data_IF_692050046541
#
_entry.id   IF_692050046541
#
_cell.length_a   1.000
_cell.length_b   1.000
_cell.length_c   1.000
_cell.angle_alpha   90.00
_cell.angle_beta   90.00
_cell.angle_gamma   90.00
#
_symmetry.space_group_name_H-M   'P 1'
#
loop_
_entity.id
_entity.type
_entity.pdbx_description
1 polymer ?
#
# COMPACT_ATOMS: atom_id res chain seq x y z
N UNK A 1 16.05 30.99 -16.22
CA UNK A 1 16.66 32.50 -16.41
C UNK A 1 16.59 32.83 -14.59
N UNK A 2 17.19 34.05 -14.07
CA UNK A 2 16.64 34.89 -12.69
C UNK A 2 15.21 35.33 -13.38
N UNK A 3 14.66 35.40 -14.25
CA UNK A 3 13.40 35.78 -14.37
C UNK A 3 12.42 34.78 -13.84
N UNK A 4 12.71 33.82 -15.15
CA UNK A 4 11.74 32.75 -14.60
C UNK A 4 12.27 32.00 -13.27
N UNK A 5 12.98 32.10 -12.70
CA UNK A 5 13.04 31.66 -11.00
C UNK A 5 12.45 32.45 -9.96
N UNK A 6 12.25 34.16 -10.49
CA UNK A 6 10.78 34.82 -10.03
C UNK A 6 9.50 34.47 -10.44
N UNK A 7 9.43 34.27 -11.60
CA UNK A 7 8.14 33.58 -11.67
C UNK A 7 7.51 32.51 -10.87
N UNK A 8 8.57 31.90 -10.32
CA UNK A 8 8.55 30.17 -9.36
C UNK A 8 8.82 30.88 -8.30
N UNK A 9 8.36 31.66 -7.61
CA UNK A 9 9.22 32.52 -6.21
C UNK A 9 10.49 32.36 -5.53
N UNK A 10 11.35 32.17 -6.50
CA UNK A 10 12.80 32.06 -5.86
C UNK A 10 13.41 33.26 -6.18
N UNK A 11 14.33 33.65 -5.17
CA UNK A 11 15.41 35.02 -5.46
C UNK A 11 15.96 35.24 -6.64
N UNK A 12 16.55 34.64 -7.12
CA UNK A 12 17.25 34.10 -8.89
C UNK A 12 17.60 32.97 -8.89
N UNK A 13 18.04 32.16 -10.05
CA UNK A 13 18.50 31.06 -10.33
C UNK A 13 19.01 29.92 -9.45
N UNK A 14 20.02 30.87 -8.46
CA UNK A 14 20.88 29.74 -7.46
C UNK A 14 20.03 29.32 -6.32
N UNK A 15 19.21 30.91 -5.73
CA UNK A 15 17.65 30.33 -5.06
C UNK A 15 16.94 28.88 -5.29
N UNK A 16 16.58 29.20 -6.83
CA UNK A 16 15.54 28.19 -7.08
C UNK A 16 16.65 26.76 -7.12
N UNK A 17 17.69 26.98 -7.64
CA UNK A 17 18.37 25.09 -7.46
C UNK A 17 18.61 24.54 -6.16
N UNK A 18 18.81 26.05 -4.95
CA UNK A 18 18.75 25.46 -3.30
C UNK A 18 17.28 25.09 -2.97
N UNK A 19 15.89 25.65 -3.33
CA UNK A 19 15.03 25.19 -2.70
C UNK A 19 14.50 23.77 -3.32
N UNK A 20 14.61 23.81 -5.18
CA UNK A 20 14.22 22.41 -5.64
C UNK A 20 15.61 21.17 -4.92
N UNK A 21 16.67 21.56 -4.75
CA UNK A 21 17.25 20.47 -3.77
C UNK A 21 16.74 19.98 -2.76
N UNK A 22 16.35 21.02 -1.82
CA UNK A 22 15.90 20.87 -0.75
C UNK A 22 14.33 19.96 -0.70
N UNK A 23 13.77 20.60 -1.97
CA UNK A 23 12.51 19.92 -2.02
C UNK A 23 12.81 18.28 -2.73
N UNK A 24 13.72 17.78 -3.16
CA UNK A 24 14.35 16.68 -3.68
C UNK A 24 14.35 15.82 -2.56
N UNK A 25 15.27 16.71 -1.82
CA UNK A 25 15.87 15.74 -0.78
C UNK A 25 14.82 15.30 0.00
N UNK A 26 13.71 16.19 0.30
CA UNK A 26 12.82 15.83 1.24
C UNK A 26 11.98 14.63 1.13
N UNK A 27 11.71 14.80 -0.27
CA UNK A 27 10.80 13.52 -0.97
C UNK A 27 11.63 12.32 -1.09
N UNK A 28 12.67 12.26 -1.54
CA UNK A 28 13.41 11.33 -1.34
C UNK A 28 13.65 10.93 -0.14
N UNK A 29 14.05 11.63 1.11
CA UNK A 29 13.89 10.89 2.20
C UNK A 29 12.37 9.92 3.04
N UNK A 30 11.41 11.20 2.60
CA UNK A 30 10.13 10.51 2.96
C UNK A 30 10.52 9.05 2.29
N UNK A 31 10.73 8.80 0.98
CA UNK A 31 10.46 7.25 0.47
C UNK A 31 11.14 6.48 1.05
N UNK A 32 12.49 6.70 1.44
CA UNK A 32 13.60 6.52 1.64
C UNK A 32 13.09 5.94 3.36
N UNK A 33 11.90 6.56 4.20
CA UNK A 33 11.74 6.06 5.26
C UNK A 33 10.46 5.08 5.31
N UNK A 34 10.09 5.30 4.32
CA UNK A 34 8.47 4.41 3.66
C UNK A 34 9.24 2.32 3.40
N UNK A 35 10.17 3.02 2.28
CA UNK A 35 11.34 1.61 2.17
C UNK A 35 11.47 1.19 3.49
N UNK A 36 12.42 1.69 4.70
CA UNK A 36 12.66 1.24 5.81
C UNK A 36 11.56 1.10 6.81
N UNK A 37 10.45 1.54 6.30
CA UNK A 37 9.73 1.29 7.77
C UNK A 37 9.05 -0.48 7.26
N UNK A 38 8.71 -0.30 5.11
CA UNK A 38 8.31 -1.78 5.02
C UNK A 38 9.19 -2.98 5.01
N UNK A 39 10.63 -2.59 4.99
CA UNK A 39 11.41 -3.40 5.48
C UNK A 39 11.50 -4.21 7.23
N UNK A 40 11.53 -3.03 8.19
CA UNK A 40 10.76 -3.44 9.29
C UNK A 40 9.52 -4.03 9.83
N UNK A 41 8.89 -3.85 9.17
CA UNK A 41 7.58 -4.48 9.07
C UNK A 41 7.75 -5.91 8.81
N UNK A 42 8.50 -6.50 7.35
CA UNK A 42 8.50 -7.57 6.74
C UNK A 42 9.65 -8.39 7.72
N UNK A 43 10.06 -7.89 8.39
CA UNK A 43 11.14 -8.54 8.87
C UNK A 43 10.95 -8.96 10.40
N UNK A 44 9.79 -8.17 11.10
CA UNK A 44 8.89 -8.56 12.13
C UNK A 44 7.65 -10.00 11.75
N UNK A 45 7.10 -9.45 10.32
CA UNK A 45 5.97 -10.70 9.63
C UNK A 45 6.43 -12.30 9.57
N UNK A 46 7.70 -11.99 9.12
CA UNK A 46 8.79 -13.36 9.08
C UNK A 46 8.96 -14.22 9.99
N UNK A 47 9.78 -12.76 11.17
CA UNK A 47 10.61 -13.50 11.95
C UNK A 47 9.89 -14.10 13.32
N UNK A 48 8.53 -13.13 13.55
CA UNK A 48 7.20 -13.66 14.59
C UNK A 48 6.39 -14.52 14.25
N UNK A 49 6.55 -15.43 14.40
CA UNK A 49 5.12 -16.69 14.50
C UNK A 49 4.83 -16.97 15.64
N UNK A 50 3.39 -16.83 15.44
CA UNK A 50 2.76 -17.05 16.55
C UNK A 50 1.05 -17.64 15.70
N UNK A 51 0.25 -18.38 16.56
CA UNK A 51 -1.25 -18.50 15.99
C UNK A 51 -2.09 -17.37 16.32
N UNK A 52 -2.60 -16.99 15.43
CA UNK A 52 -3.91 -16.08 15.54
C UNK A 52 -4.84 -15.86 16.05
N UNK A 53 -5.73 -15.40 16.66
CA UNK A 53 -6.66 -15.52 17.34
C UNK A 53 -8.06 -15.08 16.32
N UNK A 54 -8.59 -16.19 15.68
CA UNK A 54 -9.54 -16.06 14.29
C UNK A 54 -10.64 -15.01 14.51
N UNK A 55 -10.85 -14.71 15.79
CA UNK A 55 -11.52 -13.16 15.06
C UNK A 55 -11.39 -12.11 15.34
N UNK A 56 -10.10 -12.08 15.75
CA UNK A 56 -9.33 -10.82 15.06
C UNK A 56 -9.22 -10.86 13.58
N UNK A 57 -8.54 -11.91 13.00
CA UNK A 57 -8.60 -12.12 11.68
C UNK A 57 -9.95 -11.38 11.03
N UNK A 58 -10.99 -12.58 10.95
CA UNK A 58 -12.54 -12.20 10.46
C UNK A 58 -12.50 -10.54 10.89
N UNK A 59 -12.55 -10.07 12.34
CA UNK A 59 -12.75 -8.63 11.95
C UNK A 59 -11.84 -8.41 11.39
N UNK A 60 -10.74 -7.86 11.40
CA UNK A 60 -10.12 -7.17 10.30
C UNK A 60 -10.28 -7.72 8.51
N UNK A 61 -10.51 -8.77 8.38
CA UNK A 61 -10.95 -9.52 6.91
C UNK A 61 -12.16 -8.37 6.46
N UNK A 62 -12.91 -8.49 7.54
CA UNK A 62 -14.25 -7.29 6.91
C UNK A 62 -13.79 -6.01 6.59
N UNK A 63 -12.89 -5.33 7.33
CA UNK A 63 -12.61 -4.46 7.11
C UNK A 63 -11.57 -3.85 5.99
N UNK A 64 -10.94 -5.02 5.81
CA UNK A 64 -10.20 -5.06 4.27
C UNK A 64 -10.94 -5.12 3.28
N UNK A 65 -12.20 -6.16 3.42
CA UNK A 65 -13.22 -6.61 2.85
C UNK A 65 -13.78 -5.18 2.08
N UNK A 66 -13.85 -4.44 2.95
CA UNK A 66 -15.10 -3.26 2.75
C UNK A 66 -14.47 -2.16 2.00
N UNK A 67 -13.26 -2.00 2.34
CA UNK A 67 -11.96 -1.17 1.68
C UNK A 67 -11.87 -2.04 0.29
N UNK A 68 -11.87 -2.77 -0.23
CA UNK A 68 -11.48 -3.86 -1.39
C UNK A 68 -12.74 -3.28 -2.21
N UNK A 69 -13.91 -3.43 -2.02
CA UNK A 69 -15.23 -3.38 -2.49
C UNK A 69 -14.89 -1.78 -2.84
N UNK A 70 -14.83 -0.96 -1.75
CA UNK A 70 -14.97 0.47 -2.59
C UNK A 70 -14.05 0.55 -3.27
N UNK A 71 -12.94 0.68 -3.35
CA UNK A 71 -11.95 0.87 -4.44
C UNK A 71 -12.07 -0.16 -5.30
N UNK A 72 -12.54 -0.70 -5.93
CA UNK A 72 -12.85 -1.42 -7.04
C UNK A 72 -14.22 -0.70 -7.40
N UNK A 73 -15.28 -0.06 -6.59
CA UNK A 73 -16.11 0.18 -6.93
C UNK A 73 -15.76 1.78 -7.65
N UNK A 74 -14.76 2.55 -7.17
CA UNK A 74 -14.50 3.46 -7.66
C UNK A 74 -13.23 3.20 -8.69
N UNK A 75 -12.42 2.31 -9.11
CA UNK A 75 -12.19 1.84 -10.35
C UNK A 75 -13.03 1.51 -11.42
N UNK A 76 -14.32 0.88 -11.31
CA UNK A 76 -15.37 0.57 -12.63
C UNK A 76 -16.47 1.81 -12.71
N UNK A 77 -16.41 3.06 -11.74
CA UNK A 77 -17.45 3.92 -12.34
C UNK A 77 -16.55 4.97 -13.33
N UNK A 78 -17.19 5.26 -14.28
CA UNK A 78 -17.22 6.59 -14.88
C UNK A 78 -17.68 7.55 -14.30
N UNK A 79 -16.55 8.49 -14.21
CA UNK A 79 -16.97 9.92 -13.60
C UNK A 79 -18.28 10.22 -13.82
N UNK A 80 -19.77 9.80 -12.97
CA UNK A 80 -20.84 10.86 -13.39
C UNK A 80 -21.53 11.26 -12.05
N UNK A 81 -21.18 12.31 -11.67
CA UNK A 81 -20.94 13.29 -10.61
C UNK A 81 -22.80 13.33 -9.86
N UNK A 82 -23.37 12.62 -9.49
CA UNK A 82 -24.99 12.38 -9.45
C UNK A 82 -25.23 11.42 -8.92
N UNK A 83 -24.80 10.25 -8.47
CA UNK A 83 -25.53 9.12 -7.17
C UNK A 83 -25.03 8.94 -6.28
N UNK A 84 -24.71 9.78 -5.06
CA UNK A 84 -24.78 9.40 -3.79
C UNK A 84 -26.11 8.67 -3.48
N UNK A 85 -25.76 7.42 -4.15
CA UNK A 85 -26.32 6.09 -3.00
C UNK A 85 -26.40 4.52 -3.48
N UNK A 86 -25.20 4.33 -2.85
CA UNK A 86 -24.69 3.19 -3.52
C UNK A 86 -24.38 2.08 -1.77
N UNK A 87 -25.32 0.86 -2.63
CA UNK A 87 -25.59 0.12 -1.86
C UNK A 87 -24.09 -0.98 -2.53
N UNK A 88 -22.84 -0.93 -2.30
CA UNK A 88 -22.01 -1.99 -2.51
C UNK A 88 -22.22 -3.23 -2.65
N UNK A 89 -23.37 -3.87 -1.90
CA UNK A 89 -23.19 -5.12 -1.41
C UNK A 89 -23.08 -6.11 -2.47
N UNK A 90 -23.26 -5.71 -3.94
CA UNK A 90 -23.68 -6.86 -4.68
C UNK A 90 -22.41 -6.92 -5.37
N UNK A 91 -21.43 -6.03 -5.52
CA UNK A 91 -19.74 -6.43 -5.81
C UNK A 91 -19.19 -7.70 -5.57
N UNK A 92 -19.25 -8.79 -5.97
CA UNK A 92 -18.59 -10.18 -6.04
C UNK A 92 -17.47 -9.90 -6.00
N UNK A 93 -16.68 -10.54 -4.93
CA UNK A 93 -15.49 -11.20 -5.18
C UNK A 93 -14.83 -12.41 -5.92
N UNK A 94 -14.14 -12.69 -6.72
CA UNK A 94 -13.52 -13.58 -6.65
C UNK A 94 -12.65 -14.37 -5.89
N UNK A 95 -12.53 -15.81 -5.80
CA UNK A 95 -12.17 -16.46 -5.01
C UNK A 95 -10.38 -15.94 -4.38
N UNK A 96 -10.03 -15.83 -5.88
CA UNK A 96 -8.53 -15.06 -5.85
C UNK A 96 -8.31 -13.89 -4.46
N UNK A 97 -9.47 -13.08 -4.88
CA UNK A 97 -9.45 -11.86 -4.37
C UNK A 97 -9.51 -11.86 -2.55
N UNK A 98 -10.69 -13.28 -2.46
CA UNK A 98 -10.73 -13.65 -1.19
C UNK A 98 -9.81 -13.75 -0.45
N UNK A 99 -8.53 -14.89 -0.84
CA UNK A 99 -7.46 -15.12 -0.29
C UNK A 99 -6.53 -13.99 -0.53
N UNK A 100 -6.21 -12.97 -0.97
CA UNK A 100 -5.84 -11.97 -0.91
C UNK A 100 -6.16 -11.06 0.15
N UNK A 101 -6.98 -11.17 0.41
CA UNK A 101 -8.02 -10.24 1.53
C UNK A 101 -7.34 -11.00 3.54
N UNK A 102 -7.31 -12.26 2.37
CA UNK A 102 -7.74 -12.86 3.79
C UNK A 102 -5.92 -13.32 4.25
N UNK A 103 -4.76 -13.37 3.11
CA UNK A 103 -3.64 -12.93 3.72
C UNK A 103 -2.95 -11.38 3.90
N UNK A 104 -3.66 -10.47 3.61
CA UNK A 104 -3.73 -9.25 3.80
C UNK A 104 -3.91 -8.90 5.46
N UNK A 105 -4.85 -9.86 5.77
CA UNK A 105 -5.87 -9.78 7.51
C UNK A 105 -4.73 -10.26 8.07
N UNK A 106 -4.24 -11.56 8.06
CA UNK A 106 -3.45 -12.30 8.64
C UNK A 106 -2.31 -11.52 9.28
N UNK A 107 -1.67 -11.19 8.21
CA UNK A 107 -0.68 -10.40 8.09
C UNK A 107 -1.25 -8.76 9.05
N UNK A 108 -1.91 -7.81 8.81
CA UNK A 108 -2.00 -6.70 9.46
C UNK A 108 -2.74 -7.31 10.72
N UNK A 109 -2.62 -8.38 11.23
CA UNK A 109 -3.21 -8.86 13.09
C UNK A 109 -2.08 -9.41 13.46
N UNK A 110 -0.95 -10.08 13.09
CA UNK A 110 0.17 -10.49 13.33
C UNK A 110 0.96 -9.15 13.59
N UNK A 111 1.22 -8.27 12.55
CA UNK A 111 1.87 -6.99 12.83
C UNK A 111 1.20 -6.26 14.24
N UNK A 112 0.28 -6.19 13.90
CA UNK A 112 -0.67 -5.48 15.18
C UNK A 112 -0.44 -5.59 16.21
N UNK A 113 -0.33 -6.95 16.75
CA UNK A 113 -0.23 -7.59 17.98
C UNK A 113 0.78 -7.78 18.41
N UNK A 114 1.97 -8.00 17.41
CA UNK A 114 3.29 -7.42 17.76
C UNK A 114 3.92 -6.41 18.19
N UNK A 115 3.66 -5.29 17.04
CA UNK A 115 3.39 -3.80 17.83
C UNK A 115 3.04 -3.50 18.85
N UNK A 116 1.98 -3.69 19.01
CA UNK A 116 1.06 -3.84 20.36
C UNK A 116 2.14 -4.15 21.67
N UNK A 117 2.46 -5.44 21.02
CA UNK A 117 3.60 -5.78 22.44
C UNK A 117 4.64 -5.48 22.83
N UNK A 118 5.52 -4.81 21.54
CA UNK A 118 6.64 -3.91 21.60
C UNK A 118 6.25 -2.70 22.30
N UNK A 119 5.18 -2.08 21.81
CA UNK A 119 4.91 -0.79 22.27
C UNK A 119 4.37 -0.38 24.32
N UNK A 120 4.18 -1.80 24.76
CA UNK A 120 3.67 -2.17 26.08
C UNK A 120 5.21 -2.41 27.01
N UNK A 121 6.06 -3.29 26.11
CA UNK A 121 7.19 -3.34 26.71
C UNK A 121 8.13 -2.66 27.03
N UNK A 122 8.02 -1.36 26.07
CA UNK A 122 8.52 0.04 26.17
C UNK A 122 8.04 1.05 26.19
N UNK A 123 6.22 1.03 26.64
CA UNK A 123 5.49 1.73 27.53
C UNK A 123 5.77 3.03 26.73
N UNK A 124 5.36 2.55 25.11
CA UNK A 124 4.93 3.75 24.13
C UNK A 124 3.85 4.50 24.42
N UNK A 125 4.01 5.70 23.99
CA UNK A 125 2.40 6.09 24.71
C UNK A 125 1.77 7.80 23.59
N UNK A 126 1.50 7.88 22.71
CA UNK A 126 0.82 9.29 21.82
C UNK A 126 0.38 10.13 22.98
N UNK A 127 0.95 10.72 22.99
CA UNK A 127 0.17 12.20 24.00
C UNK A 127 -0.23 12.86 23.04
N UNK A 128 -1.57 13.84 23.70
CA UNK A 128 -1.94 15.06 23.40
C UNK A 128 -1.52 16.03 22.53
N UNK A 129 -0.22 16.31 22.85
CA UNK A 129 0.47 17.15 21.45
C UNK A 129 0.66 16.45 20.48
N UNK A 130 1.41 14.99 20.27
CA UNK A 130 1.32 14.35 19.41
C UNK A 130 -0.26 14.36 18.31
N UNK A 131 -1.01 14.03 18.95
CA UNK A 131 -2.50 13.99 18.50
C UNK A 131 -2.56 15.66 17.38
N UNK A 132 -2.17 16.98 18.51
CA UNK A 132 -2.36 18.45 17.85
C UNK A 132 -1.30 18.80 16.69
N UNK A 133 -0.16 18.23 16.91
CA UNK A 133 0.42 18.15 16.06
C UNK A 133 0.80 17.69 14.39
N UNK A 134 -0.07 16.11 14.76
CA UNK A 134 -0.37 15.54 13.54
C UNK A 134 -1.25 15.64 12.68
N UNK A 135 -2.40 16.60 13.53
CA UNK A 135 -3.82 17.66 12.99
C UNK A 135 -3.05 18.46 12.03
N UNK A 136 -2.21 19.03 12.92
CA UNK A 136 -1.43 20.57 11.78
C UNK A 136 -0.90 20.11 10.99
N UNK A 137 0.15 18.62 10.52
CA UNK A 137 0.40 18.46 9.57
C UNK A 137 -0.33 18.55 8.50
N UNK A 138 -1.55 17.41 9.16
CA UNK A 138 -2.63 17.18 8.09
C UNK A 138 -3.51 18.91 7.57
N UNK A 139 -3.54 19.95 8.57
CA UNK A 139 -3.79 21.08 7.76
C UNK A 139 -3.07 21.94 6.96
N UNK A 140 -1.58 21.59 7.34
CA UNK A 140 -0.72 22.41 6.10
C UNK A 140 -0.69 21.73 4.63
N UNK A 141 -1.27 20.14 4.64
CA UNK A 141 -0.84 19.45 3.15
C UNK A 141 -2.48 20.12 2.23
N UNK A 142 -3.53 20.67 3.48
CA UNK A 142 -4.64 21.48 2.94
C UNK A 142 -4.69 23.21 2.72
N UNK A 143 -3.88 23.61 2.20
CA UNK A 143 -3.78 25.24 2.76
C UNK A 143 -5.04 26.17 1.90
N UNK A 144 -5.40 27.43 2.69
CA UNK A 144 -6.93 27.52 2.74
C UNK A 144 -8.21 26.75 2.76
N UNK A 145 -7.91 25.68 3.46
CA UNK A 145 -9.49 24.75 4.49
C UNK A 145 -9.01 24.64 6.01
N UNK A 146 -8.23 25.08 5.99
CA UNK A 146 -7.36 24.78 7.52
C UNK A 146 -8.77 24.82 8.81
N UNK A 147 -9.67 26.00 8.15
CA UNK A 147 -10.62 26.23 9.54
C UNK A 147 -11.49 25.16 8.94
N UNK A 148 -11.90 24.40 7.82
CA UNK A 148 -12.92 23.30 7.75
C UNK A 148 -12.46 21.64 8.60
N UNK A 149 -11.15 21.79 8.11
CA UNK A 149 -10.66 20.82 9.14
C UNK A 149 -10.37 20.40 10.61
N UNK A 150 -9.89 21.48 10.96
CA UNK A 150 -10.22 21.71 12.60
C UNK A 150 -11.54 22.15 12.89
N UNK A 151 -12.90 22.56 12.09
CA UNK A 151 -13.93 22.44 12.93
C UNK A 151 -13.98 21.11 12.56
N UNK A 152 -13.76 20.23 11.61
CA UNK A 152 -14.57 19.21 11.19
C UNK A 152 -13.96 17.71 12.61
N UNK A 153 -13.08 18.04 13.06
CA UNK A 153 -11.83 17.31 14.08
C UNK A 153 -12.52 17.30 15.16
N UNK A 154 -13.30 18.52 15.74
CA UNK A 154 -13.76 19.51 16.74
C UNK A 154 -14.75 18.46 17.03
N UNK A 155 -15.61 18.58 15.70
CA UNK A 155 -16.78 18.39 16.28
C UNK A 155 -16.86 16.52 16.19
N UNK A 156 -16.42 15.73 15.44
CA UNK A 156 -15.87 14.37 15.51
C UNK A 156 -14.29 13.91 16.29
N UNK A 157 -14.60 13.86 17.73
CA UNK A 157 -13.86 13.51 18.71
C UNK A 157 -12.82 12.39 18.67
N UNK A 158 -13.76 11.10 17.71
CA UNK A 158 -13.21 9.68 17.42
C UNK A 158 -12.73 9.94 16.41
N UNK A 159 -12.47 10.69 15.37
CA UNK A 159 -11.55 11.24 14.29
C UNK A 159 -10.51 11.59 14.71
N UNK A 160 -10.21 12.45 15.76
CA UNK A 160 -8.55 12.38 16.41
C UNK A 160 -8.26 11.38 16.72
N UNK A 161 -9.33 10.34 17.41
CA UNK A 161 -8.55 9.22 18.41
C UNK A 161 -8.13 8.36 16.85
N UNK A 162 -8.67 8.55 16.18
CA UNK A 162 -7.98 7.68 14.42
C UNK A 162 -6.33 7.64 14.39
N UNK A 163 -6.03 9.40 14.35
CA UNK A 163 -4.55 9.37 14.35
C UNK A 163 -3.43 8.89 15.12
N UNK A 164 -4.36 7.98 16.42
CA UNK A 164 -3.21 7.75 17.59
C UNK A 164 -2.74 6.30 17.03
N UNK A 165 -3.72 5.60 15.87
CA UNK A 165 -2.93 4.22 15.72
C UNK A 165 -1.78 4.55 14.49
N UNK A 166 -1.62 5.36 13.71
CA UNK A 166 -0.74 5.40 12.57
C UNK A 166 0.63 6.20 14.03
N UNK A 167 0.98 7.36 14.53
CA UNK A 167 1.33 8.08 15.38
C UNK A 167 2.20 6.91 16.68
N UNK A 168 1.26 5.97 16.79
CA UNK A 168 1.51 5.05 18.04
C UNK A 168 2.71 3.83 16.69
N UNK A 169 2.59 3.74 15.90
CA UNK A 169 2.86 2.85 14.96
C UNK A 169 4.51 3.11 14.63
N UNK A 170 4.48 4.45 14.24
CA UNK A 170 5.43 4.69 14.13
C UNK A 170 6.67 5.39 14.76
N UNK A 171 6.23 5.53 15.96
CA UNK A 171 6.70 5.53 17.42
C UNK A 171 7.39 4.61 18.05
N UNK A 172 6.57 3.24 17.60
CA UNK A 172 7.81 1.64 17.42
C UNK A 172 8.68 1.79 16.44
N UNK A 173 8.42 1.90 15.12
CA UNK A 173 8.82 1.45 14.16
C UNK A 173 10.35 2.65 14.18
N UNK A 174 10.20 3.67 15.28
CA UNK A 174 11.38 4.57 15.13
C UNK A 174 11.78 4.21 16.32
N UNK A 175 11.63 3.41 17.23
CA UNK A 175 12.42 2.52 18.43
C UNK A 175 12.85 1.54 18.23
N UNK A 176 12.00 0.62 17.22
CA UNK A 176 13.00 -0.48 16.67
C UNK A 176 14.15 -0.16 15.38
N UNK A 177 13.83 1.23 14.71
CA UNK A 177 14.76 0.84 13.92
C UNK A 177 16.18 1.75 14.85
N UNK A 178 16.44 2.42 16.13
CA UNK A 178 17.33 3.32 17.30
C UNK A 178 17.55 2.09 18.20
N UNK A 179 17.36 0.98 17.78
CA UNK A 179 17.32 -0.24 18.35
C UNK A 179 18.48 -1.06 17.56
N UNK A 180 18.03 -1.37 16.37
CA UNK A 180 18.45 -2.18 15.41
C UNK A 180 19.81 -1.97 14.33
N UNK A 181 20.67 -2.59 14.23
CA UNK A 181 22.10 -2.21 13.56
C UNK A 181 21.67 -1.90 12.00
N UNK A 182 21.77 -0.55 12.23
CA UNK A 182 21.29 0.86 10.59
C UNK A 182 22.64 0.20 9.54
N UNK A 183 22.45 -0.36 8.83
CA UNK A 183 23.76 -0.31 7.71
C UNK A 183 23.16 0.78 6.52
N UNK A 184 23.90 1.51 6.06
CA UNK A 184 23.87 2.66 5.25
C UNK A 184 24.17 2.03 3.95
N UNK A 185 23.33 1.91 2.87
CA UNK A 185 23.75 1.39 1.37
C UNK A 185 22.95 2.71 0.42
N UNK A 186 24.29 2.76 -0.15
CA UNK A 186 24.10 3.52 -1.19
C UNK A 186 23.14 2.96 -2.37
N UNK A 187 22.43 4.08 -2.91
CA UNK A 187 21.48 3.28 -4.03
C UNK A 187 21.46 4.31 -5.01
N UNK A 188 21.40 4.53 -6.51
CA UNK A 188 20.86 4.95 -7.56
C UNK A 188 20.11 4.87 -8.01
N UNK A 189 19.42 5.97 -8.58
CA UNK A 189 18.12 6.33 -8.98
C UNK A 189 17.63 5.17 -9.50
N UNK A 190 18.03 4.97 -10.42
CA UNK A 190 17.38 3.49 -10.77
C UNK A 190 16.81 2.48 -9.68
N UNK A 191 18.20 1.66 -9.33
CA UNK A 191 17.41 0.97 -8.00
C UNK A 191 16.42 1.46 -6.71
N UNK A 192 16.07 2.99 -7.15
CA UNK A 192 15.13 3.72 -6.02
C UNK A 192 13.91 3.48 -6.66
N UNK A 193 13.92 3.20 -8.09
CA UNK A 193 12.58 3.58 -8.59
C UNK A 193 12.34 2.16 -8.35
N UNK A 194 13.19 1.15 -8.75
CA UNK A 194 12.47 -0.29 -8.33
C UNK A 194 11.88 -0.54 -6.85
N UNK A 195 13.23 0.15 -6.03
CA UNK A 195 12.12 -0.08 -4.46
C UNK A 195 10.81 0.11 -4.08
N UNK A 196 10.71 1.63 -4.96
CA UNK A 196 9.39 2.26 -5.07
C UNK A 196 8.61 2.04 -5.41
N UNK A 197 9.24 0.90 -6.99
CA UNK A 197 7.85 -0.03 -7.68
C UNK A 197 7.73 -1.02 -6.83
N UNK A 198 8.31 -1.96 -5.60
CA UNK A 198 8.16 -2.94 -5.45
C UNK A 198 7.00 -2.38 -4.06
N UNK A 199 7.50 -1.44 -3.56
CA UNK A 199 6.02 -0.80 -2.59
C UNK A 199 4.98 -0.77 -3.02
N UNK A 200 4.82 -0.14 -4.61
CA UNK A 200 3.29 0.22 -4.85
C UNK A 200 2.89 -1.08 -5.19
N UNK A 201 3.37 -2.46 -5.91
CA UNK A 201 2.82 -3.69 -6.49
C UNK A 201 2.70 -4.51 -4.84
N UNK A 202 3.34 -4.50 -3.78
CA UNK A 202 2.25 -5.60 -2.64
C UNK A 202 1.92 -4.89 -2.09
N UNK A 203 1.18 -3.87 -2.66
CA UNK A 203 -0.05 -3.12 -2.18
C UNK A 203 -1.43 -3.72 -3.02
N UNK A 204 -0.80 -4.35 -4.36
CA UNK A 204 -1.69 -4.43 -5.66
C UNK A 204 -1.37 -5.64 -6.41
N UNK A 205 -0.59 -7.28 -5.82
CA UNK A 205 0.14 -8.08 -6.91
C UNK A 205 0.68 -9.11 -5.93
N UNK A 206 -0.95 -9.82 -5.72
CA UNK A 206 -1.19 -10.90 -5.93
C UNK A 206 -2.02 -11.70 -7.26
N UNK A 207 -2.88 -10.53 -7.36
CA UNK A 207 -3.82 -10.86 -8.77
C UNK A 207 -3.17 -10.52 -10.29
N UNK A 208 -2.08 -9.71 -10.25
CA UNK A 208 -1.32 -9.25 -11.27
C UNK A 208 -0.36 -10.14 -12.67
N UNK A 209 0.36 -11.34 -11.28
CA UNK A 209 1.56 -11.41 -11.63
C UNK A 209 1.51 -13.29 -12.22
N UNK A 210 0.03 -13.50 -12.19
CA UNK A 210 0.43 -14.92 -12.90
C UNK A 210 -0.45 -14.69 -14.17
N UNK A 211 -1.06 -13.99 -14.84
CA UNK A 211 -1.79 -13.35 -16.46
C UNK A 211 -0.34 -13.74 -17.37
N UNK A 212 0.88 -12.82 -17.06
CA UNK A 212 2.28 -12.63 -18.20
C UNK A 212 3.02 -13.78 -17.98
N UNK A 213 2.45 -15.17 -17.86
CA UNK A 213 3.36 -16.15 -18.32
C UNK A 213 2.67 -17.07 -19.07
N UNK A 214 1.85 -17.06 -19.81
CA UNK A 214 1.31 -18.28 -20.82
C UNK A 214 0.98 -16.85 -22.40
N UNK A 215 2.30 -16.89 -23.43
CA UNK A 215 1.93 -16.42 -24.60
C UNK A 215 3.17 -15.47 -24.57
N UNK A 216 4.29 -16.23 -25.39
CA UNK A 216 4.07 -16.33 -26.74
C UNK A 216 5.65 -17.54 -26.69
N UNK A 217 5.60 -18.49 -27.32
CA UNK A 217 6.27 -19.27 -28.56
C UNK A 217 5.60 -19.96 -29.62
N UNK A 218 5.71 -19.11 -30.76
CA UNK A 218 4.95 -19.28 -31.86
C UNK A 218 5.89 -19.98 -33.04
N UNK A 219 5.17 -21.09 -33.09
CA UNK A 219 5.50 -21.86 -34.46
C UNK A 219 7.07 -21.69 -35.13
N UNK A 220 7.46 -23.29 -35.27
CA UNK A 220 8.51 -23.38 -36.72
C UNK A 220 7.28 -24.55 -36.93
N UNK A 221 7.51 -24.79 -38.36
CA UNK A 221 6.24 -25.21 -39.44
C UNK A 221 6.90 -26.35 -40.05
N UNK A 222 6.84 -27.73 -40.50
CA UNK A 222 7.15 -28.54 -41.98
C UNK A 222 6.32 -29.40 -42.41
N UNK A 223 5.53 -29.45 -42.63
CA UNK A 223 4.95 -30.05 -44.20
C UNK A 223 4.93 -31.49 -44.94
N UNK A 224 3.92 -31.88 -44.64
CA UNK A 224 3.49 -32.55 -45.99
C UNK A 224 3.33 -34.35 -46.07
N UNK A 225 2.81 -34.71 -46.39
CA UNK A 225 1.77 -36.21 -47.42
C UNK A 225 1.99 -37.77 -47.29
N UNK A 226 0.80 -37.87 -47.27
CA UNK A 226 0.44 -39.62 -47.70
C UNK A 226 0.77 -40.77 -47.27
N UNK A 227 0.05 -41.81 -46.86
CA UNK A 227 -1.26 -42.31 -47.96
C UNK A 227 -1.55 -43.40 -47.04
N UNK A 228 -2.58 -44.13 -47.06
CA UNK A 228 -3.39 -45.59 -47.25
C UNK A 228 -3.03 -46.50 -45.90
N UNK A 229 -4.29 -46.33 -45.63
CA UNK A 229 -5.19 -48.01 -45.68
C UNK A 229 -5.81 -48.63 -44.44
N UNK A 230 -6.87 -48.96 -44.98
CA UNK A 230 -7.53 -50.53 -44.32
C UNK A 230 -8.11 -50.34 -43.31
N UNK A 231 -8.92 -51.21 -41.98
CA UNK A 231 -10.33 -51.70 -42.69
C UNK A 231 -10.80 -52.48 -41.72
N UNK A 232 -11.97 -52.45 -41.24
CA UNK A 232 -13.14 -53.35 -40.46
C UNK A 232 -12.54 -53.72 -39.13
N UNK A 233 -14.19 -53.87 -38.05
CA UNK A 233 -15.81 -54.19 -38.27
C UNK A 233 -16.40 -54.85 -37.22
N UNK A 234 -17.46 -54.70 -36.84
CA UNK A 234 -18.19 -55.15 -36.07
C UNK A 234 -18.22 -54.72 -34.74
N UNK A 235 -20.11 -54.08 -34.14
CA UNK A 235 -20.69 -55.00 -33.75
C UNK A 235 -20.80 -55.36 -32.37
N UNK A 236 -21.29 -55.02 -30.94
CA UNK A 236 -22.98 -54.83 -30.90
C UNK A 236 -23.15 -54.97 -29.44
N UNK A 237 -23.80 -54.27 -28.67
CA UNK A 237 -25.07 -54.23 -27.98
C UNK A 237 -24.34 -55.48 -26.45
N UNK A 238 -24.28 -54.87 -25.04
CA UNK A 238 -25.85 -55.26 -24.19
C UNK A 238 -26.07 -53.76 -23.74
#
# INVERSE_FOLDING_TARGET
>A
DDQFAKNLGAKDLNDLKILLEKQLSKEQSSITETIVRKEILDYLDENCKFELPEDLVKNEQEIVKHSFIHEKAHKDEPHDDHKHGHDHSDIKLTKEEEDDILDISKRRVKLALVLNQIGEDYKIQVTTQELQQELQKQMSMYPGQEKQIRDYYQKNPSEITRLRGPIYEDKIVELVKSKAKVTVKEVNKKELEELVKDLSSNLKSKSSAKSAKSGDDKSKKDTKSEDKSKSTKKISKK
#
